data_IF_882925965575
#
_entry.id   IF_882925965575
#
_cell.length_a   1.000
_cell.length_b   1.000
_cell.length_c   1.000
_cell.angle_alpha   90.00
_cell.angle_beta   90.00
_cell.angle_gamma   90.00
#
_symmetry.space_group_name_H-M   'P 1'
#
loop_
_entity.id
_entity.type
_entity.pdbx_description
1 polymer ?
#
# COMPACT_ATOMS: atom_id res chain seq x y z
N UNK A 1 2.32 2.54 -8.76
CA UNK A 1 2.34 3.59 -8.38
C UNK A 1 2.74 3.20 -7.37
N UNK A 2 3.66 4.39 -6.38
CA UNK A 2 3.97 4.42 -5.42
C UNK A 2 3.85 5.89 -4.72
N UNK A 3 3.15 6.13 -3.70
CA UNK A 3 3.25 7.59 -3.02
C UNK A 3 4.00 7.29 -1.43
N UNK A 4 4.64 8.10 -0.84
CA UNK A 4 4.80 8.84 0.30
C UNK A 4 5.20 10.30 0.63
N UNK A 5 3.70 10.95 0.89
CA UNK A 5 3.72 12.19 0.85
C UNK A 5 2.75 12.58 2.19
N UNK A 6 2.05 14.22 1.93
CA UNK A 6 1.31 14.39 3.03
C UNK A 6 0.16 14.17 2.87
N UNK A 7 -1.24 14.71 3.18
CA UNK A 7 -2.37 14.38 2.66
C UNK A 7 -2.59 15.33 2.18
N UNK A 8 -2.63 16.13 1.61
CA UNK A 8 -2.53 16.80 0.41
C UNK A 8 -2.40 15.53 -0.94
N UNK A 9 -1.17 15.29 -1.23
CA UNK A 9 -0.59 14.14 -1.80
C UNK A 9 -1.58 12.95 -2.14
N UNK A 10 -1.82 12.25 -0.64
CA UNK A 10 -2.63 11.40 -0.46
C UNK A 10 -4.00 11.49 -0.91
N UNK A 11 -4.40 12.68 -0.80
CA UNK A 11 -5.89 12.90 -1.56
C UNK A 11 -5.90 12.75 -3.00
N UNK A 12 -5.20 13.66 -3.52
CA UNK A 12 -4.82 13.18 -5.07
C UNK A 12 -4.31 12.15 -5.55
N UNK A 13 -3.29 11.43 -5.13
CA UNK A 13 -3.86 9.79 -5.32
C UNK A 13 -4.43 9.29 -5.08
N UNK A 14 -5.76 9.71 -4.44
CA UNK A 14 -7.03 9.31 -4.18
C UNK A 14 -7.88 9.72 -5.47
N UNK A 15 -8.04 10.72 -5.58
CA UNK A 15 -8.91 11.57 -6.87
C UNK A 15 -7.86 10.71 -7.93
N UNK A 16 -7.11 10.44 -8.50
CA UNK A 16 -6.27 10.33 -9.63
C UNK A 16 -6.56 8.52 -9.50
N UNK A 17 -6.57 7.93 -8.78
CA UNK A 17 -7.19 6.65 -8.99
C UNK A 17 -8.75 6.54 -9.06
N UNK A 18 -9.59 6.83 -8.47
CA UNK A 18 -10.87 7.32 -8.86
C UNK A 18 -11.39 7.27 -10.42
N UNK A 19 -10.28 8.65 -10.82
CA UNK A 19 -10.87 9.23 -12.30
C UNK A 19 -10.21 7.83 -13.21
N UNK A 20 -9.26 7.41 -13.02
CA UNK A 20 -8.30 6.44 -13.98
C UNK A 20 -8.90 5.24 -13.89
N UNK A 21 -8.76 4.57 -12.91
CA UNK A 21 -9.01 3.02 -12.46
C UNK A 21 -10.39 2.56 -11.97
N UNK A 22 -11.32 3.57 -12.32
CA UNK A 22 -12.54 3.44 -11.73
C UNK A 22 -13.29 1.88 -12.05
N UNK A 23 -12.90 0.97 -13.13
CA UNK A 23 -13.79 -0.26 -12.73
C UNK A 23 -12.84 -1.25 -12.87
N UNK A 24 -11.41 -0.67 -12.40
CA UNK A 24 -10.37 -2.01 -12.09
C UNK A 24 -10.11 -1.98 -10.65
N UNK A 25 -9.62 -3.35 -10.38
CA UNK A 25 -9.57 -4.41 -9.28
C UNK A 25 -8.37 -3.41 -8.74
N UNK A 26 -7.96 -2.51 -7.81
CA UNK A 26 -6.53 -2.22 -6.80
C UNK A 26 -6.26 -2.90 -6.08
N UNK A 27 -5.37 -3.18 -6.25
CA UNK A 27 -4.32 -4.30 -5.09
C UNK A 27 -3.15 -3.79 -4.52
N UNK A 28 -3.51 -3.10 -3.35
CA UNK A 28 -2.56 -2.11 -2.77
C UNK A 28 -1.13 -3.37 -1.92
N UNK A 29 -0.43 -2.60 -1.97
CA UNK A 29 1.51 -3.34 -1.01
C UNK A 29 1.47 -1.91 -0.31
N UNK A 30 1.55 -1.91 0.83
CA UNK A 30 1.87 -0.72 2.14
C UNK A 30 2.71 -1.07 3.04
N UNK A 31 3.67 -0.44 3.24
CA UNK A 31 4.48 -0.01 3.86
C UNK A 31 4.89 0.99 4.60
N UNK A 32 5.26 1.38 5.67
CA UNK A 32 5.36 2.61 6.26
C UNK A 32 6.33 2.66 7.26
N UNK A 33 6.81 3.97 7.73
CA UNK A 33 7.64 4.04 8.95
C UNK A 33 7.01 4.68 10.10
N UNK A 34 7.46 3.74 11.27
CA UNK A 34 6.35 3.76 12.75
C UNK A 34 6.30 5.41 13.07
N UNK A 35 7.54 6.65 12.51
CA UNK A 35 7.25 7.56 13.13
C UNK A 35 6.31 8.47 11.94
N UNK A 36 5.54 7.81 11.11
CA UNK A 36 4.81 9.04 10.66
C UNK A 36 3.33 8.59 10.63
N UNK A 37 2.35 9.13 9.69
CA UNK A 37 1.00 9.19 10.94
C UNK A 37 0.38 8.72 9.07
N UNK A 38 0.73 7.04 9.94
CA UNK A 38 0.02 6.23 8.54
C UNK A 38 -1.11 5.87 8.70
N UNK A 39 -1.95 6.31 9.67
CA UNK A 39 -3.25 6.07 10.02
C UNK A 39 -4.53 6.96 8.99
N UNK A 40 -3.97 7.87 8.90
CA UNK A 40 -4.67 9.09 8.27
C UNK A 40 -4.43 8.42 6.75
N UNK A 41 -3.37 8.18 6.55
CA UNK A 41 -3.52 7.62 4.88
C UNK A 41 -4.08 6.16 4.81
N UNK A 42 -4.45 5.38 5.77
CA UNK A 42 -4.89 4.26 5.42
C UNK A 42 -6.22 4.29 5.20
N UNK A 43 -6.80 5.60 6.45
CA UNK A 43 -8.55 5.44 6.01
C UNK A 43 -8.60 6.05 4.47
N UNK A 44 -7.78 7.01 4.35
CA UNK A 44 -8.14 7.85 2.84
C UNK A 44 -8.46 6.86 1.81
N UNK A 45 -7.01 5.74 1.61
CA UNK A 45 -6.38 5.12 0.38
C UNK A 45 -7.14 3.86 0.85
N UNK A 46 -7.72 2.96 1.82
CA UNK A 46 -7.97 1.65 1.90
C UNK A 46 -9.66 1.62 1.19
N UNK A 47 -10.76 2.08 1.22
CA UNK A 47 -12.10 1.91 0.75
C UNK A 47 -11.96 1.94 -0.59
N UNK A 48 -10.89 2.22 -1.29
CA UNK A 48 -10.87 2.05 -2.80
C UNK A 48 -10.10 0.56 -3.01
N UNK A 49 -9.58 -0.38 -1.97
CA UNK A 49 -8.80 -1.19 -2.11
C UNK A 49 -9.78 -2.56 -2.63
N UNK A 50 -9.42 -3.28 -3.43
CA UNK A 50 -9.70 -4.82 -3.50
C UNK A 50 -9.41 -5.66 -2.48
N UNK A 51 -7.93 -5.31 -2.46
CA UNK A 51 -6.80 -6.60 -1.12
C UNK A 51 -5.88 -5.29 -1.22
N UNK A 52 -4.91 -5.45 0.60
CA UNK A 52 -4.19 -4.84 0.62
C UNK A 52 -3.36 -5.96 1.35
N UNK A 53 -2.18 -5.73 0.63
CA UNK A 53 -0.50 -6.52 1.27
C UNK A 53 0.08 -5.84 2.18
N UNK A 54 0.65 -5.93 4.08
CA UNK A 54 1.47 -5.01 4.36
C UNK A 54 2.86 -5.60 4.42
N UNK A 55 3.43 -4.72 3.93
CA UNK A 55 5.01 -5.13 4.07
C UNK A 55 5.66 -4.36 4.94
N UNK A 56 7.16 -4.81 5.38
CA UNK A 56 8.06 -4.11 6.19
C UNK A 56 8.79 -3.32 5.33
N UNK A 57 9.10 -1.57 5.14
CA UNK A 57 10.28 -1.01 4.37
C UNK A 57 11.62 -1.74 4.87
N UNK A 58 12.95 -2.25 3.93
CA UNK A 58 13.79 -1.95 4.57
C UNK A 58 14.76 -0.64 5.02
N UNK A 59 14.37 -0.15 6.36
CA UNK A 59 14.41 0.77 7.02
C UNK A 59 14.72 0.66 8.89
N UNK A 60 15.31 1.68 9.31
CA UNK A 60 15.73 0.58 10.76
C UNK A 60 14.38 1.49 11.72
N UNK A 61 13.33 2.65 10.81
CA UNK A 61 12.41 2.97 11.13
C UNK A 61 10.77 2.24 10.90
N UNK A 62 10.95 1.29 10.17
CA UNK A 62 9.63 0.65 9.61
C UNK A 62 9.22 0.44 10.78
N UNK A 63 7.58 0.63 10.68
CA UNK A 63 6.42 -0.19 11.54
C UNK A 63 6.48 -1.77 10.61
N UNK A 64 6.16 -3.06 11.17
CA UNK A 64 6.54 -3.94 11.31
C UNK A 64 4.79 -4.42 10.43
N UNK A 65 5.04 -5.47 9.71
CA UNK A 65 4.29 -5.37 8.69
C UNK A 65 2.87 -6.07 9.44
N UNK A 66 3.00 -6.87 10.23
CA UNK A 66 2.20 -7.50 11.50
C UNK A 66 1.36 -6.13 12.09
N UNK A 67 2.08 -4.91 12.64
CA UNK A 67 1.31 -3.69 12.96
C UNK A 67 0.62 -3.20 12.31
N UNK A 68 0.75 -2.95 11.18
CA UNK A 68 0.52 -2.85 9.99
C UNK A 68 -0.67 -3.09 9.47
N UNK A 69 -0.74 -4.62 9.16
CA UNK A 69 -1.84 -5.15 8.63
C UNK A 69 -2.95 -4.86 9.73
N UNK A 70 -2.73 -5.18 11.36
CA UNK A 70 -3.52 -4.76 12.36
C UNK A 70 -4.19 -3.14 12.36
N UNK A 71 -3.75 -2.15 11.96
CA UNK A 71 -4.09 -1.15 11.91
C UNK A 71 -5.10 -0.98 10.47
N UNK A 72 -4.76 -1.58 9.27
CA UNK A 72 -5.60 -1.84 8.34
C UNK A 72 -6.74 -2.30 8.43
N UNK A 73 -6.45 -3.38 9.56
CA UNK A 73 -7.72 -4.44 9.68
C UNK A 73 -9.35 -3.25 9.90
N UNK A 74 -8.74 -2.89 10.80
CA UNK A 74 -9.90 -1.30 11.38
C UNK A 74 -10.60 -0.96 10.27
N UNK A 75 -10.19 -0.90 8.85
CA UNK A 75 -10.91 -0.35 7.69
C UNK A 75 -11.02 -0.74 6.31
N UNK A 76 -10.65 -2.00 6.38
CA UNK A 76 -10.41 -3.12 5.71
C UNK A 76 -10.16 -4.56 5.81
N UNK A 77 -11.42 -5.22 5.38
CA UNK A 77 -11.46 -6.21 6.03
C UNK A 77 -10.73 -7.55 5.34
N UNK A 78 -10.07 -7.30 4.01
CA UNK A 78 -9.07 -8.12 3.41
C UNK A 78 -7.48 -7.74 3.23
N UNK A 79 -7.07 -7.92 4.29
CA UNK A 79 -5.66 -7.87 4.37
C UNK A 79 -4.89 -8.90 4.71
N UNK A 80 -3.81 -8.70 4.01
CA UNK A 80 -2.62 -10.48 4.41
C UNK A 80 -1.21 -9.48 4.85
N UNK A 81 -0.61 -10.30 5.71
CA UNK A 81 0.54 -9.64 5.58
C UNK A 81 2.07 -10.26 5.30
N UNK A 82 2.71 -10.01 4.56
CA UNK A 82 3.91 -10.12 3.45
C UNK A 82 5.54 -9.77 4.71
N UNK A 83 6.88 -9.81 4.44
CA UNK A 83 7.82 -9.79 4.77
C UNK A 83 8.35 -8.80 3.96
N UNK A 84 8.67 -8.92 2.82
CA UNK A 84 9.46 -7.36 1.58
C UNK A 84 8.57 -7.50 1.14
N UNK A 85 8.95 -5.96 0.34
CA UNK A 85 8.48 -5.45 -0.69
C UNK A 85 8.40 -6.61 -2.38
N UNK A 86 9.58 -7.20 -2.21
CA UNK A 86 10.14 -7.51 -3.85
C UNK A 86 9.50 -8.79 -3.80
N UNK A 87 9.62 -9.65 -2.51
CA UNK A 87 8.88 -10.84 -2.60
C UNK A 87 7.21 -10.74 -3.21
N UNK A 88 6.84 -9.91 -2.23
CA UNK A 88 5.11 -9.53 -2.39
C UNK A 88 4.66 -9.18 -3.69
N UNK A 89 5.72 -8.26 -4.36
CA UNK A 89 5.38 -8.26 -5.75
C UNK A 89 5.29 -9.03 -6.58
N UNK A 90 6.52 -9.83 -6.46
CA UNK A 90 6.35 -10.79 -7.44
C UNK A 90 5.24 -11.63 -6.87
N UNK A 91 4.69 -12.03 -5.82
CA UNK A 91 3.84 -13.18 -5.42
C UNK A 91 2.48 -12.65 -5.90
N UNK A 92 2.13 -10.65 -5.85
CA UNK A 92 1.11 -10.52 -7.02
C UNK A 92 1.34 -10.50 -7.87
N UNK A 93 2.16 -9.94 -8.74
CA UNK A 93 1.80 -9.82 -10.42
C UNK A 93 1.65 -10.94 -10.73
N UNK A 94 1.90 -12.77 -10.10
CA UNK A 94 1.50 -13.82 -10.70
C UNK A 94 0.14 -14.13 -10.24
N UNK A 95 -0.42 -13.62 -9.63
CA UNK A 95 -1.90 -13.95 -9.28
C UNK A 95 -2.69 -12.95 -9.74
N UNK A 96 -2.52 -11.60 -10.35
CA UNK A 96 -2.82 -10.82 -10.35
C UNK A 96 -3.45 -10.76 -12.26
N UNK A 97 -4.82 -10.27 -12.28
CA UNK A 97 -5.18 -10.34 -13.77
C UNK A 97 -4.80 -9.12 -14.60
N UNK A 98 -4.66 -9.29 -15.89
CA UNK A 98 -4.38 -8.47 -16.50
C UNK A 98 -5.08 -6.86 -16.19
N UNK A 99 -6.07 -6.61 -15.66
CA UNK A 99 -7.30 -5.69 -15.11
C UNK A 99 -6.70 -5.31 -14.15
N UNK A 100 -6.07 -5.64 -13.62
CA UNK A 100 -5.74 -5.73 -11.94
C UNK A 100 -4.61 -4.77 -11.91
N UNK A 101 -4.84 -3.51 -11.12
CA UNK A 101 -3.73 -2.71 -10.95
C UNK A 101 -3.01 -2.57 -9.46
N UNK A 102 -1.50 -2.86 -9.04
CA UNK A 102 -1.05 -2.79 -8.30
C UNK A 102 -0.48 -1.58 -8.40
N UNK A 103 -0.80 -1.22 -6.71
CA UNK A 103 -0.49 0.33 -5.84
C UNK A 103 0.41 0.41 -4.97
N UNK A 104 2.35 0.57 -5.01
CA UNK A 104 2.65 0.46 -3.52
C UNK A 104 2.73 1.60 -3.16
N UNK A 105 2.35 1.94 -1.86
CA UNK A 105 2.51 3.14 -1.14
C UNK A 105 2.75 2.79 0.32
N UNK A 106 3.35 3.95 0.46
CA UNK A 106 3.73 3.87 1.86
C UNK A 106 4.81 4.80 2.40
N UNK A 107 6.40 4.54 1.50
CA UNK A 107 6.84 5.39 1.67
C UNK A 107 8.20 5.50 1.02
N UNK A 108 8.94 6.50 0.98
CA UNK A 108 9.84 6.84 -0.70
C UNK A 108 11.02 5.77 -0.43
N UNK A 109 11.17 5.49 0.51
CA UNK A 109 12.53 4.15 0.83
C UNK A 109 11.96 2.68 0.26
N UNK A 110 10.86 2.58 -0.63
CA UNK A 110 10.48 1.60 -1.27
C UNK A 110 11.16 1.78 -2.91
N UNK A 111 11.50 2.73 -3.43
CA UNK A 111 12.28 3.35 -4.79
C UNK A 111 13.71 2.47 -4.72
N UNK A 112 14.47 2.45 -3.88
CA UNK A 112 15.70 1.93 -3.39
C UNK A 112 15.87 0.31 -3.49
N UNK A 113 14.54 -0.22 -3.02
CA UNK A 113 14.05 -1.78 -3.03
C UNK A 113 14.10 -2.06 -4.22
N UNK A 114 12.74 -1.18 -5.41
CA UNK A 114 12.10 -1.87 -6.49
C UNK A 114 13.63 -1.95 -7.38
N UNK A 115 14.91 -1.06 -7.38
CA UNK A 115 16.35 -0.97 -8.02
C UNK A 115 16.49 -2.13 -8.58
#
# INVERSE_FOLDING_TARGET
VSSAASDVYKRQLLNFLQNNFTNRRLIYIMGVLSDKDYEQMIQILTPMAAKVYTVAPDNARALSSKDLAECVRKYHHNVEERQRLKECLEEVKQQADKEDVIIICGTLSFQNELK
#
